data_IF_634006567087
#
_entry.id   IF_634006567087
#
_cell.length_a   1.000
_cell.length_b   1.000
_cell.length_c   1.000
_cell.angle_alpha   90.00
_cell.angle_beta   90.00
_cell.angle_gamma   90.00
#
_symmetry.space_group_name_H-M   'P 1'
#
loop_
_entity.id
_entity.type
_entity.pdbx_description
1 polymer ?
#
# COMPACT_ATOMS: atom_id res chain seq x y z
N UNK A 1 -1.45 11.51 -11.40
CA UNK A 1 -2.00 12.35 -10.46
C UNK A 1 -1.42 13.64 -9.88
N UNK A 2 -1.95 14.57 -9.19
CA UNK A 2 -1.79 15.72 -8.86
C UNK A 2 -0.58 15.28 -7.68
N UNK A 3 0.82 16.47 -7.40
CA UNK A 3 1.22 16.47 -6.21
C UNK A 3 0.50 16.54 -4.67
N UNK A 4 0.96 15.33 -3.87
CA UNK A 4 -0.07 15.54 -2.77
C UNK A 4 0.32 16.28 -1.54
N UNK A 5 -0.91 16.51 -1.02
CA UNK A 5 -1.14 17.73 -0.15
C UNK A 5 -1.15 17.04 1.43
N UNK A 6 -0.27 17.95 1.78
CA UNK A 6 -0.35 17.33 3.34
C UNK A 6 -1.09 18.17 4.55
N UNK A 7 -1.59 17.48 5.58
CA UNK A 7 -2.69 18.02 6.11
C UNK A 7 -2.19 17.70 7.66
N UNK A 8 -3.05 18.46 8.62
CA UNK A 8 -2.57 18.10 10.01
C UNK A 8 -3.29 17.07 10.84
N UNK A 9 -4.88 17.42 10.37
CA UNK A 9 -6.16 16.80 10.47
C UNK A 9 -6.86 16.40 9.74
N UNK A 10 -7.60 15.29 9.41
CA UNK A 10 -9.03 15.68 8.45
C UNK A 10 -10.25 16.39 8.49
N UNK A 11 -10.42 17.33 9.16
CA UNK A 11 -11.15 18.72 9.31
C UNK A 11 -10.40 18.94 8.21
N UNK A 12 -9.17 19.54 8.65
CA UNK A 12 -8.70 20.70 7.79
C UNK A 12 -8.48 20.29 6.00
N UNK A 13 -8.50 18.94 5.91
CA UNK A 13 -8.94 18.22 4.17
C UNK A 13 -10.29 18.46 3.95
N UNK A 14 -11.25 17.93 5.05
CA UNK A 14 -12.60 18.34 4.49
C UNK A 14 -12.90 19.77 4.51
N UNK A 15 -12.77 20.53 5.14
CA UNK A 15 -13.03 22.30 4.92
C UNK A 15 -12.13 22.09 3.43
N UNK A 16 -10.71 22.08 3.18
CA UNK A 16 -10.06 22.92 2.01
C UNK A 16 -10.94 22.18 0.91
N UNK A 17 -11.40 20.94 0.93
CA UNK A 17 -12.00 20.29 0.08
C UNK A 17 -13.79 20.15 0.16
N UNK A 18 -14.45 20.66 0.91
CA UNK A 18 -16.01 20.49 0.93
C UNK A 18 -16.51 20.60 -0.41
N UNK A 19 -16.14 21.79 -1.43
CA UNK A 19 -17.20 21.70 -2.53
C UNK A 19 -16.28 20.70 -3.66
N UNK A 20 -15.87 19.78 -3.42
CA UNK A 20 -14.67 19.00 -4.48
C UNK A 20 -15.19 17.05 -4.08
N UNK A 21 -15.71 16.93 -5.55
CA UNK A 21 -16.15 15.24 -5.63
C UNK A 21 -15.38 14.50 -5.91
N UNK A 22 -14.15 15.05 -6.18
CA UNK A 22 -13.35 13.60 -6.60
C UNK A 22 -13.03 12.81 -5.44
N UNK A 23 -12.51 11.47 -6.23
CA UNK A 23 -11.85 10.41 -5.88
C UNK A 23 -10.79 10.94 -5.10
N UNK A 24 -10.83 10.63 -3.86
CA UNK A 24 -9.64 11.00 -2.81
C UNK A 24 -8.78 9.85 -1.99
N UNK A 25 -7.34 9.55 -2.90
CA UNK A 25 -6.96 8.49 -2.41
C UNK A 25 -5.84 9.46 -1.06
N UNK A 26 -6.18 8.39 0.25
CA UNK A 26 -5.92 9.01 1.48
C UNK A 26 -4.80 8.49 1.70
N UNK A 27 -3.72 8.75 2.72
CA UNK A 27 -2.74 7.65 3.57
C UNK A 27 -2.57 8.52 5.49
N UNK A 28 -2.66 8.15 5.94
CA UNK A 28 -2.98 8.57 7.24
C UNK A 28 -2.03 8.09 8.36
N UNK A 29 -1.44 8.84 8.59
CA UNK A 29 -0.27 8.62 10.11
C UNK A 29 -0.79 7.86 11.15
N UNK A 30 -0.18 7.09 11.41
CA UNK A 30 -1.24 5.93 12.43
C UNK A 30 -1.54 6.76 13.86
N UNK A 31 -0.67 8.00 14.50
CA UNK A 31 -1.39 8.60 15.62
C UNK A 31 -2.30 10.25 15.19
N UNK A 32 -2.67 9.70 13.68
CA UNK A 32 -4.16 11.01 13.60
C UNK A 32 -5.03 10.77 14.03
N UNK A 33 -6.01 11.20 14.77
CA UNK A 33 -7.53 11.29 15.00
C UNK A 33 -8.11 11.01 13.40
N UNK A 34 -8.99 10.15 13.61
CA UNK A 34 -10.12 10.44 12.52
C UNK A 34 -11.04 8.85 12.84
N UNK A 35 -12.20 9.27 12.18
CA UNK A 35 -13.12 8.40 12.07
C UNK A 35 -13.70 8.68 10.92
N UNK A 36 -14.83 6.91 10.74
CA UNK A 36 -15.51 6.95 9.58
C UNK A 36 -16.54 8.46 9.40
N UNK A 37 -16.88 8.48 10.47
CA UNK A 37 -17.95 9.50 10.32
C UNK A 37 -17.48 11.13 9.63
N UNK A 38 -15.94 11.17 10.17
CA UNK A 38 -15.13 12.32 9.69
C UNK A 38 -15.15 11.95 7.95
N UNK A 39 -15.11 10.82 7.24
CA UNK A 39 -14.88 10.49 5.84
C UNK A 39 -15.99 10.69 5.27
N UNK A 40 -17.57 10.37 5.65
CA UNK A 40 -18.77 10.42 5.45
C UNK A 40 -19.11 11.77 4.76
N UNK A 41 -18.34 12.77 5.31
CA UNK A 41 -18.32 14.52 5.42
C UNK A 41 -18.09 14.93 3.88
N UNK A 42 -17.32 14.16 3.72
CA UNK A 42 -16.28 14.37 2.13
C UNK A 42 -17.54 14.02 1.42
N UNK A 43 -17.78 14.43 0.03
CA UNK A 43 -18.57 15.20 -0.84
C UNK A 43 -18.40 13.86 -2.04
N UNK A 44 -17.00 13.49 -2.00
CA UNK A 44 -16.83 12.98 -2.92
C UNK A 44 -16.59 11.02 -2.48
N UNK A 45 -15.89 10.01 -3.23
CA UNK A 45 -15.33 8.71 -2.70
C UNK A 45 -13.96 8.97 -2.20
N UNK A 46 -13.84 8.84 -1.22
CA UNK A 46 -12.28 8.46 -0.21
C UNK A 46 -11.92 7.28 0.32
N UNK A 47 -11.19 6.82 0.24
CA UNK A 47 -10.45 5.58 0.02
C UNK A 47 -8.81 6.00 0.72
N UNK A 48 -8.19 4.80 0.98
CA UNK A 48 -7.07 4.53 1.12
C UNK A 48 -6.51 4.05 2.57
N UNK A 49 -5.58 4.38 3.35
CA UNK A 49 -4.73 3.23 4.32
C UNK A 49 -3.85 4.04 5.46
N UNK A 50 -4.28 3.37 6.45
CA UNK A 50 -3.35 3.66 7.60
C UNK A 50 -2.38 3.19 8.00
N UNK A 51 -0.83 4.56 8.14
CA UNK A 51 0.54 3.94 7.75
C UNK A 51 1.34 4.36 8.83
N UNK A 52 2.53 3.99 9.54
CA UNK A 52 2.73 4.40 10.65
C UNK A 52 3.44 5.59 10.61
N UNK A 53 3.72 6.23 9.63
CA UNK A 53 3.89 7.61 9.14
C UNK A 53 3.65 7.85 7.41
N UNK A 54 3.84 9.44 7.42
CA UNK A 54 3.85 9.92 5.95
C UNK A 54 4.98 10.77 5.80
N UNK A 55 5.49 11.04 4.35
CA UNK A 55 6.64 11.81 4.40
C UNK A 55 6.16 12.80 3.42
N UNK A 56 6.33 13.66 3.77
CA UNK A 56 6.06 15.00 3.05
C UNK A 56 7.35 16.05 2.72
N UNK A 57 7.97 16.84 1.63
CA UNK A 57 8.99 17.76 2.34
C UNK A 57 10.11 17.37 2.93
N UNK A 58 10.48 15.67 2.56
CA UNK A 58 11.54 15.05 2.98
C UNK A 58 11.46 15.30 5.02
N UNK A 59 10.47 15.41 5.69
CA UNK A 59 9.87 15.18 6.86
C UNK A 59 9.39 14.01 6.82
N UNK A 60 9.29 13.43 7.92
CA UNK A 60 8.35 12.45 8.27
C UNK A 60 7.56 12.43 9.37
N UNK A 61 6.24 12.39 9.50
CA UNK A 61 5.41 12.68 10.17
C UNK A 61 4.69 11.67 10.71
N UNK A 62 4.26 11.22 12.24
CA UNK A 62 3.61 10.04 12.86
C UNK A 62 2.29 10.30 13.14
N UNK A 63 1.48 12.16 12.92
CA UNK A 63 0.54 12.29 12.40
C UNK A 63 0.33 13.80 11.61
N UNK A 64 -1.19 12.81 10.72
CA UNK A 64 -1.31 14.18 9.87
C UNK A 64 -1.74 13.09 8.43
N UNK A 65 -2.16 13.63 7.50
CA UNK A 65 -2.93 12.51 6.37
C UNK A 65 -1.89 13.30 5.13
N UNK A 66 -1.38 12.43 4.22
CA UNK A 66 -1.72 13.14 2.95
C UNK A 66 -2.52 12.79 1.89
N UNK A 67 -2.86 13.22 0.95
CA UNK A 67 -4.09 13.32 -0.23
C UNK A 67 -3.67 13.45 -1.71
N UNK A 68 -3.87 13.01 -2.07
CA UNK A 68 -4.16 12.75 -3.86
C UNK A 68 -5.83 12.55 -4.47
N UNK A 69 -5.92 13.27 -5.29
CA UNK A 69 -7.08 13.17 -6.33
C UNK A 69 -6.87 12.33 -7.62
N UNK A 70 -7.72 11.24 -8.00
CA UNK A 70 -8.04 10.62 -8.74
C UNK A 70 -8.00 11.66 -10.09
N UNK A 71 -7.10 11.35 -11.56
CA UNK A 71 -7.55 11.79 -12.41
C UNK A 71 -8.99 10.81 -13.06
N UNK A 72 -9.12 12.01 -14.14
CA UNK A 72 -10.95 11.37 -14.61
C UNK A 72 -10.73 10.12 -14.76
N UNK A 73 -9.65 9.34 -15.66
CA UNK A 73 -9.48 8.22 -16.55
C UNK A 73 -8.50 7.69 -15.56
N UNK A 74 -8.52 7.66 -14.19
CA UNK A 74 -8.03 6.55 -12.94
C UNK A 74 -9.36 6.29 -12.36
N UNK A 75 -8.88 5.16 -11.92
CA UNK A 75 -10.13 4.51 -10.88
C UNK A 75 -9.56 3.45 -9.68
N UNK A 76 -10.17 3.02 -8.95
CA UNK A 76 -9.46 1.83 -8.02
C UNK A 76 -10.51 1.08 -7.76
N UNK A 77 -10.10 -0.22 -7.43
CA UNK A 77 -10.28 -1.38 -7.04
C UNK A 77 -10.57 -1.88 -5.69
N UNK A 78 -11.96 -1.99 -4.75
CA UNK A 78 -11.06 -2.68 -3.28
C UNK A 78 -10.81 -3.92 -3.11
N UNK A 79 -10.40 -4.61 -2.59
CA UNK A 79 -10.27 -5.87 -2.35
C UNK A 79 -10.52 -6.05 -1.37
N UNK A 80 -11.91 -6.94 -0.62
CA UNK A 80 -12.21 -6.70 0.75
C UNK A 80 -11.62 -7.91 1.70
N UNK A 81 -11.07 -9.02 0.94
CA UNK A 81 -10.29 -9.94 1.43
C UNK A 81 -9.51 -10.68 0.24
N UNK A 82 -7.76 -10.41 0.52
CA UNK A 82 -7.05 -11.11 -0.12
C UNK A 82 -7.07 -12.33 -0.81
N UNK A 83 -7.57 -13.40 -0.05
CA UNK A 83 -7.96 -14.69 -0.14
C UNK A 83 -9.06 -14.70 -1.18
N UNK A 84 -9.53 -13.94 -1.71
CA UNK A 84 -11.14 -13.95 -2.42
C UNK A 84 -10.36 -12.77 -3.45
N UNK A 85 -9.39 -12.72 -4.28
CA UNK A 85 -9.55 -11.92 -5.23
C UNK A 85 -9.62 -12.00 -6.47
N UNK A 86 -11.37 -11.84 -6.42
CA UNK A 86 -11.78 -12.01 -7.54
C UNK A 86 -11.76 -11.09 -9.09
N UNK A 87 -11.09 -11.02 -10.05
CA UNK A 87 -10.30 -10.74 -11.01
C UNK A 87 -11.40 -9.83 -11.26
N UNK A 88 -11.55 -8.82 -11.72
CA UNK A 88 -12.29 -7.66 -12.93
C UNK A 88 -11.97 -7.05 -13.86
N UNK A 89 -11.70 -8.25 -15.23
CA UNK A 89 -10.99 -7.96 -16.14
C UNK A 89 -11.12 -6.65 -17.09
N UNK A 90 -12.47 -6.32 -16.98
CA UNK A 90 -12.37 -4.75 -17.23
C UNK A 90 -11.62 -3.69 -16.50
N UNK A 91 -11.63 -3.53 -15.14
CA UNK A 91 -10.78 -2.47 -14.57
C UNK A 91 -9.21 -2.58 -15.19
N UNK A 92 -8.37 -3.98 -15.50
CA UNK A 92 -7.43 -4.02 -16.10
C UNK A 92 -7.05 -3.53 -17.58
N UNK A 93 -8.06 -3.85 -18.36
CA UNK A 93 -7.98 -3.94 -19.59
C UNK A 93 -7.67 -2.25 -19.88
N UNK A 94 -6.61 -2.44 -20.93
CA UNK A 94 -5.98 -0.79 -21.76
C UNK A 94 -5.58 0.09 -20.07
N UNK A 95 -4.77 -0.70 -19.22
CA UNK A 95 -4.27 -0.08 -18.13
C UNK A 95 -2.75 -0.64 -17.89
N UNK A 96 -1.90 0.19 -17.86
CA UNK A 96 -0.88 -0.24 -17.85
C UNK A 96 0.21 0.43 -16.54
N UNK A 97 -0.76 1.12 -15.58
CA UNK A 97 -0.15 1.70 -14.33
C UNK A 97 -0.87 1.39 -13.64
N UNK A 98 -0.40 1.21 -12.38
CA UNK A 98 -0.84 0.46 -10.65
C UNK A 98 -0.28 0.65 -9.57
N UNK A 99 -1.27 1.52 -8.70
CA UNK A 99 -0.93 1.66 -7.42
C UNK A 99 -1.81 1.06 -6.64
N UNK A 100 -0.69 -0.04 -5.25
CA UNK A 100 -1.29 -1.52 -5.09
C UNK A 100 -0.93 -0.75 -3.53
N UNK A 101 -1.82 -0.84 -2.80
CA UNK A 101 -1.77 -0.59 -1.39
C UNK A 101 -2.25 -2.24 -0.26
N UNK A 102 -1.94 -2.34 0.22
CA UNK A 102 -2.34 -3.58 0.62
C UNK A 102 -1.94 -3.27 2.41
N UNK A 103 -3.04 -4.63 3.28
CA UNK A 103 -2.82 -4.75 4.64
C UNK A 103 -1.35 -5.55 4.70
N UNK A 104 -0.47 -5.00 4.77
CA UNK A 104 1.46 -5.13 5.29
C UNK A 104 1.56 -6.31 6.28
N UNK A 105 0.32 -6.87 6.67
CA UNK A 105 0.42 -8.06 7.55
C UNK A 105 -0.26 -9.14 7.46
N UNK A 106 -1.04 -8.87 6.32
CA UNK A 106 -2.16 -9.85 5.66
C UNK A 106 -0.66 -10.89 5.21
N UNK A 107 -1.70 -12.04 5.56
CA UNK A 107 -0.58 -13.76 5.39
C UNK A 107 -1.19 -14.24 3.95
N UNK A 108 -1.84 -13.12 2.97
CA UNK A 108 -2.21 -13.72 1.61
C UNK A 108 -1.94 -12.56 0.64
N UNK A 109 -0.96 -12.05 0.65
CA UNK A 109 -0.06 -10.86 0.25
C UNK A 109 0.47 -11.48 -1.06
N UNK A 110 1.42 -13.01 -0.77
CA UNK A 110 1.56 -13.69 -1.88
C UNK A 110 0.93 -14.32 -2.92
N UNK A 111 -0.17 -15.38 -2.20
CA UNK A 111 -1.39 -15.49 -3.34
C UNK A 111 -1.69 -14.24 -4.13
N UNK A 112 -2.28 -13.14 -3.49
CA UNK A 112 -2.84 -11.84 -4.32
C UNK A 112 -2.26 -11.39 -5.51
N UNK A 113 -0.28 -11.47 -4.64
CA UNK A 113 0.45 -10.74 -6.14
C UNK A 113 0.17 -11.65 -7.05
N UNK A 114 0.54 -13.26 -7.14
CA UNK A 114 0.47 -14.43 -8.06
C UNK A 114 -0.51 -14.03 -8.87
N UNK A 115 -2.22 -13.87 -8.28
CA UNK A 115 -3.11 -13.79 -9.23
C UNK A 115 -3.13 -12.53 -9.61
N UNK A 116 -2.96 -11.30 -9.22
CA UNK A 116 -2.51 -9.90 -9.80
C UNK A 116 -1.65 -9.62 -10.71
N UNK A 117 -0.88 -10.59 -10.94
CA UNK A 117 0.42 -10.77 -12.26
C UNK A 117 -0.01 -11.41 -13.30
N UNK A 118 -0.87 -12.71 -12.93
CA UNK A 118 -1.93 -13.32 -14.15
C UNK A 118 -2.79 -12.46 -14.90
N UNK A 119 -3.54 -11.39 -14.15
CA UNK A 119 -4.43 -10.71 -14.78
C UNK A 119 -3.97 -9.22 -15.60
N UNK A 120 -3.12 -8.51 -15.03
CA UNK A 120 -1.78 -7.66 -15.48
C UNK A 120 -1.11 -7.96 -16.82
N UNK A 121 -1.28 -6.85 -18.36
CA UNK A 121 -0.33 -6.52 -18.88
C UNK A 121 1.26 -7.39 -18.47
N UNK A 122 1.71 -7.53 -19.09
CA UNK A 122 3.19 -7.96 -19.17
C UNK A 122 4.07 -6.84 -19.69
N UNK A 123 3.40 -5.66 -19.75
CA UNK A 123 3.83 -4.03 -19.86
C UNK A 123 4.07 -4.05 -18.15
N UNK A 124 2.73 -4.05 -17.40
CA UNK A 124 2.32 -3.07 -16.17
C UNK A 124 2.95 -2.79 -15.71
N UNK A 125 3.28 -1.37 -15.26
CA UNK A 125 4.12 -1.09 -14.13
C UNK A 125 3.26 -0.91 -12.90
N UNK A 126 3.81 -1.69 -11.82
CA UNK A 126 2.98 -1.70 -10.29
C UNK A 126 3.77 -1.02 -9.60
N UNK A 127 3.56 -0.30 -9.08
CA UNK A 127 4.09 0.59 -7.70
C UNK A 127 3.13 -0.19 -6.18
N UNK A 128 3.37 -0.01 -5.54
CA UNK A 128 3.21 -0.02 -3.96
C UNK A 128 3.13 -0.30 -2.66
N UNK A 129 2.83 -0.52 -1.54
CA UNK A 129 3.60 -1.00 -0.02
C UNK A 129 1.95 -1.19 0.27
N UNK A 130 2.19 -1.90 1.88
CA UNK A 130 1.65 -2.16 2.97
C UNK A 130 1.48 -1.51 3.66
N UNK A 131 0.17 -1.28 4.04
CA UNK A 131 -0.54 -0.50 4.95
C UNK A 131 -0.02 -1.24 6.56
N UNK A 132 -0.11 -0.50 7.60
CA UNK A 132 -0.02 -1.24 8.38
C UNK A 132 0.32 -0.20 9.98
N UNK A 133 0.49 -0.55 11.03
CA UNK A 133 0.60 0.01 12.38
C UNK A 133 2.27 -0.05 12.38
N UNK A 134 2.66 0.98 13.86
CA UNK A 134 4.42 0.80 14.05
C UNK A 134 4.52 -1.05 14.74
N UNK A 135 2.96 -1.07 15.58
CA UNK A 135 3.14 -1.81 16.97
C UNK A 135 2.82 -3.25 15.91
N UNK A 136 3.03 -3.70 14.67
CA UNK A 136 2.78 -4.22 14.13
C UNK A 136 1.30 -5.33 14.24
N UNK A 137 0.54 -4.72 15.32
CA UNK A 137 -0.82 -5.21 15.23
C UNK A 137 -1.74 -5.43 14.23
N UNK A 138 -2.01 -6.77 14.52
CA UNK A 138 -3.39 -7.25 13.31
C UNK A 138 -4.61 -6.05 13.27
N UNK A 139 -5.15 -5.03 13.01
CA UNK A 139 -5.75 -4.44 13.08
C UNK A 139 -6.52 -3.61 11.38
N UNK A 140 -7.57 -3.48 11.50
CA UNK A 140 -8.22 -2.66 10.40
C UNK A 140 -7.22 -1.68 9.92
N UNK A 141 -7.12 -1.73 8.47
CA UNK A 141 -5.95 -0.22 8.00
C UNK A 141 -6.28 -0.18 6.64
N UNK A 142 -7.03 -0.70 5.67
CA UNK A 142 -7.53 0.06 4.36
C UNK A 142 -8.69 -0.04 4.77
N UNK A 143 -9.34 1.53 3.97
CA UNK A 143 -10.36 1.79 4.32
C UNK A 143 -11.09 2.52 3.11
N UNK A 144 -12.39 2.33 3.10
CA UNK A 144 -13.07 3.15 2.03
C UNK A 144 -13.91 4.71 2.99
N UNK A 145 -15.14 5.55 2.33
CA UNK A 145 -15.82 6.30 3.16
C UNK A 145 -16.46 5.60 4.00
N UNK A 146 -17.32 3.99 3.88
CA UNK A 146 -18.12 3.22 4.49
C UNK A 146 -17.52 2.62 5.54
N UNK A 147 -16.14 1.71 4.94
CA UNK A 147 -15.70 0.87 6.46
C UNK A 147 -14.40 0.98 6.18
N UNK A 148 -13.57 -0.07 7.62
CA UNK A 148 -12.21 -0.25 7.67
C UNK A 148 -12.47 -1.93 7.79
N UNK A 149 -11.42 -2.21 6.91
CA UNK A 149 -10.80 -3.64 6.50
C UNK A 149 -9.42 -4.27 7.16
N UNK A 150 -9.70 -5.25 7.37
CA UNK A 150 -8.50 -6.20 7.49
C UNK A 150 -8.54 -7.59 6.45
N UNK A 151 -6.92 -7.50 6.15
CA UNK A 151 -6.50 -8.50 5.03
C UNK A 151 -7.02 -7.73 3.95
N UNK A 152 -7.16 -6.55 3.38
CA UNK A 152 -7.79 -6.41 2.07
C UNK A 152 -6.75 -5.26 1.61
N UNK A 153 -7.06 -4.64 0.35
CA UNK A 153 -5.89 -3.89 -0.51
C UNK A 153 -6.69 -3.19 -1.44
N UNK A 154 -5.85 -2.18 -2.17
CA UNK A 154 -6.38 -1.46 -3.02
C UNK A 154 -5.69 -1.42 -4.23
N UNK A 155 -6.56 -1.07 -5.49
CA UNK A 155 -5.59 -0.98 -6.39
C UNK A 155 -5.96 -0.05 -7.01
N UNK A 156 -5.26 1.03 -7.30
CA UNK A 156 -5.65 2.19 -8.37
C UNK A 156 -4.90 1.98 -9.75
N UNK A 157 -6.13 2.09 -10.97
CA UNK A 157 -5.19 2.53 -12.08
C UNK A 157 -5.01 3.51 -12.64
N UNK A 158 -4.35 4.33 -13.30
CA UNK A 158 -3.65 5.17 -13.55
C UNK A 158 -3.61 5.53 -14.87
N UNK A 159 -3.96 6.63 -15.80
CA UNK A 159 -3.63 6.66 -16.87
C UNK A 159 -2.24 7.41 -17.20
N UNK A 160 -1.55 7.94 -16.09
CA UNK A 160 -0.02 8.26 -16.34
C UNK A 160 1.16 7.06 -16.71
N UNK A 161 2.02 7.16 -17.28
CA UNK A 161 2.82 6.28 -17.10
C UNK A 161 3.84 5.98 -15.84
N UNK A 162 3.86 5.32 -14.95
CA UNK A 162 4.75 5.28 -13.75
C UNK A 162 6.04 4.74 -14.50
N UNK A 163 6.92 5.42 -13.99
CA UNK A 163 8.50 4.90 -14.11
C UNK A 163 8.77 4.21 -12.63
N UNK A 164 8.92 2.85 -12.45
CA UNK A 164 9.19 2.30 -11.09
C UNK A 164 11.01 2.90 -11.06
N UNK A 165 11.68 2.67 -9.94
CA UNK A 165 12.66 2.55 -9.48
C UNK A 165 12.67 2.15 -7.66
N UNK A 166 13.41 1.39 -7.71
CA UNK A 166 14.29 0.76 -6.56
C UNK A 166 15.10 1.44 -6.17
N UNK A 167 15.63 1.65 -4.62
CA UNK A 167 16.71 2.23 -4.08
C UNK A 167 16.77 1.81 -2.71
N UNK A 168 17.91 1.60 -1.69
CA UNK A 168 17.97 1.26 -0.80
C UNK A 168 19.07 1.76 0.25
N UNK A 169 19.23 1.63 1.61
CA UNK A 169 20.10 2.32 2.55
C UNK A 169 21.24 0.86 2.65
N UNK A 170 20.94 -0.25 1.79
CA UNK A 170 21.31 -1.52 2.52
C UNK A 170 22.87 -1.63 1.89
N UNK A 171 23.82 -1.85 2.90
CA UNK A 171 25.15 -2.04 1.93
C UNK A 171 25.60 -3.60 2.15
N UNK A 172 26.56 -4.18 0.90
CA UNK A 172 26.28 -5.57 0.57
C UNK A 172 27.53 -5.90 1.74
N UNK A 173 27.07 -6.64 2.82
CA UNK A 173 28.15 -7.55 3.74
C UNK A 173 28.66 -8.55 3.21
N UNK A 174 27.94 -9.68 2.75
CA UNK A 174 28.55 -10.83 2.46
C UNK A 174 27.66 -11.41 1.42
N UNK A 175 27.71 -12.84 0.79
CA UNK A 175 27.43 -13.47 -0.06
C UNK A 175 28.01 -13.82 -1.85
N UNK A 176 27.37 -14.06 -2.55
CA UNK A 176 25.77 -14.62 -2.44
C UNK A 176 25.66 -15.97 -1.32
N UNK A 177 24.15 -15.88 -1.24
CA UNK A 177 24.22 -17.28 -0.31
C UNK A 177 23.25 -18.07 -0.87
N UNK A 178 23.12 -19.34 -1.75
CA UNK A 178 22.13 -20.22 -1.76
C UNK A 178 21.11 -20.11 -0.79
N UNK A 179 19.45 -20.04 -1.10
CA UNK A 179 18.29 -20.13 -0.45
C UNK A 179 18.38 -21.79 -0.66
N UNK A 180 18.82 -22.70 0.35
CA UNK A 180 18.46 -24.40 0.56
C UNK A 180 16.79 -25.28 0.83
N UNK A 181 16.50 -23.94 1.51
CA UNK A 181 15.29 -24.42 2.39
C UNK A 181 14.46 -22.58 2.61
N UNK A 182 12.95 -23.11 1.57
CA UNK A 182 11.98 -22.05 2.27
C UNK A 182 10.47 -22.39 2.13
N UNK A 183 10.03 -21.79 3.21
CA UNK A 183 8.34 -21.90 3.44
C UNK A 183 7.54 -20.57 2.82
N UNK A 184 7.19 -20.22 1.87
CA UNK A 184 6.27 -18.83 1.41
C UNK A 184 7.47 -17.81 1.58
N UNK A 185 7.34 -17.08 2.38
CA UNK A 185 7.89 -15.79 3.31
C UNK A 185 9.13 -15.83 4.20
N UNK A 186 9.05 -17.29 4.65
CA UNK A 186 10.14 -17.68 5.71
C UNK A 186 11.39 -18.10 5.20
N UNK A 187 12.58 -17.51 5.20
CA UNK A 187 13.80 -18.47 4.87
C UNK A 187 14.54 -19.53 5.86
N UNK A 188 14.48 -20.61 5.82
CA UNK A 188 14.49 -21.55 6.29
C UNK A 188 16.15 -22.29 6.50
N UNK A 189 16.60 -22.25 5.57
CA UNK A 189 18.27 -22.38 5.34
C UNK A 189 18.91 -21.76 4.05
N UNK A 190 19.85 -21.72 4.48
CA UNK A 190 21.40 -20.52 3.57
C UNK A 190 22.33 -21.89 2.87
N UNK A 191 22.72 -22.10 1.98
CA UNK A 191 23.93 -23.12 1.96
C UNK A 191 23.86 -24.17 2.96
N UNK A 192 22.43 -24.90 3.23
CA UNK A 192 22.48 -26.32 3.96
C UNK A 192 22.37 -25.98 5.56
N UNK A 193 22.94 -24.90 6.21
CA UNK A 193 22.75 -24.16 7.19
C UNK A 193 21.57 -23.95 7.55
N UNK A 194 20.72 -23.78 8.88
CA UNK A 194 19.90 -22.78 9.87
C UNK A 194 20.14 -21.26 9.20
N UNK A 195 19.04 -20.49 8.40
CA UNK A 195 19.61 -18.99 8.08
C UNK A 195 19.95 -18.20 9.08
N UNK A 196 19.27 -18.25 10.54
CA UNK A 196 19.17 -17.72 11.80
C UNK A 196 20.84 -17.49 11.95
N UNK A 197 21.59 -18.31 12.08
CA UNK A 197 23.35 -19.25 12.48
C UNK A 197 23.99 -18.47 11.77
N UNK A 198 23.53 -18.51 10.44
CA UNK A 198 24.55 -17.62 9.08
C UNK A 198 24.19 -16.68 9.31
N UNK A 199 23.02 -15.67 9.28
CA UNK A 199 22.63 -14.42 9.65
C UNK A 199 23.60 -14.20 10.71
N UNK A 200 23.43 -14.69 11.96
CA UNK A 200 24.42 -14.25 13.21
C UNK A 200 25.83 -14.51 13.09
N UNK A 201 26.32 -15.02 12.07
CA UNK A 201 27.56 -15.30 11.47
C UNK A 201 27.90 -13.75 10.83
N UNK A 202 27.19 -13.58 10.44
CA UNK A 202 27.19 -12.31 9.58
C UNK A 202 27.09 -11.09 9.74
N UNK A 203 26.23 -11.21 11.29
CA UNK A 203 25.93 -9.61 11.56
C UNK A 203 26.91 -9.36 12.98
N UNK A 204 27.66 -10.24 13.31
CA UNK A 204 28.54 -9.94 14.86
C UNK A 204 29.93 -9.92 13.93
#
# INVERSE_FOLDING_TARGET
MKKGKFYFCIKDFLEDNKNNFKKAFILVAEYTNFSLEDLKLYNGEIFGGIVPFVIYDNEYYNKGIISCFLEENSDFLLIEDLNNFNDKPSFFENKESFLVLLDGLSPNINNFLENLFEVVSEKAQIIGGGAGRITLEKKPVIFTKDNIYVNAGIIISSSMTLHTKIANGWEYLEGPFIATNSDKNILKSLNFKKSFDVYKEISN
#
